data_IF_124016879398
#
_entry.id   IF_124016879398
#
_cell.length_a   1.000
_cell.length_b   1.000
_cell.length_c   1.000
_cell.angle_alpha   90.00
_cell.angle_beta   90.00
_cell.angle_gamma   90.00
#
_symmetry.space_group_name_H-M   'P 1'
#
loop_
_entity.id
_entity.type
_entity.pdbx_description
1 polymer ?
#
# COMPACT_ATOMS: atom_id res chain seq x y z
N UNK A 1 -1.06 15.96 -12.38
CA UNK A 1 0.06 14.86 -12.37
C UNK A 1 0.58 14.09 -14.17
N UNK A 2 -0.54 13.41 -14.01
CA UNK A 2 -1.01 13.03 -15.25
C UNK A 2 -1.32 13.13 -16.46
N UNK A 3 -1.62 14.56 -16.67
CA UNK A 3 -2.08 15.47 -17.61
C UNK A 3 -1.62 15.15 -18.70
N UNK A 4 -0.07 15.06 -19.03
CA UNK A 4 0.17 14.71 -20.40
C UNK A 4 -0.16 13.54 -20.56
N UNK A 5 -0.08 12.80 -19.96
CA UNK A 5 -0.19 10.96 -20.50
C UNK A 5 -1.85 11.29 -20.68
N UNK A 6 -2.47 11.96 -19.96
CA UNK A 6 -4.29 11.54 -20.11
C UNK A 6 -4.13 12.45 -21.52
N UNK A 7 -4.12 13.27 -22.04
CA UNK A 7 -3.58 13.77 -23.45
C UNK A 7 -3.44 13.15 -24.21
N UNK A 8 -2.36 12.12 -24.19
CA UNK A 8 -1.77 11.70 -25.44
C UNK A 8 -2.83 9.99 -25.36
N UNK A 9 -3.35 9.88 -23.80
CA UNK A 9 -4.40 9.38 -23.87
C UNK A 9 -6.21 9.52 -25.28
N UNK A 10 -5.98 10.83 -24.67
CA UNK A 10 -7.62 11.16 -25.48
C UNK A 10 -6.91 11.16 -26.94
N UNK A 11 -5.91 12.03 -27.24
CA UNK A 11 -5.91 11.62 -28.84
C UNK A 11 -5.21 10.38 -29.38
N UNK A 12 -4.79 9.62 -28.91
CA UNK A 12 -5.02 7.92 -29.56
C UNK A 12 -6.20 7.56 -29.60
N UNK A 13 -7.18 8.14 -28.48
CA UNK A 13 -8.78 7.28 -28.66
C UNK A 13 -9.31 8.01 -29.79
N UNK A 14 -9.00 10.09 -30.34
CA UNK A 14 -9.06 9.97 -31.08
C UNK A 14 -9.02 9.60 -32.74
N UNK A 15 -7.34 9.25 -32.35
CA UNK A 15 -6.84 8.79 -34.15
C UNK A 15 -7.37 7.66 -34.38
N UNK A 16 -7.82 6.74 -33.14
CA UNK A 16 -8.23 5.09 -33.37
C UNK A 16 -9.61 5.88 -34.08
N UNK A 17 -10.36 6.37 -33.51
CA UNK A 17 -11.55 6.26 -34.01
C UNK A 17 -11.85 6.77 -35.62
N UNK A 18 -10.86 7.34 -36.34
CA UNK A 18 -10.59 7.21 -37.54
C UNK A 18 -9.40 6.52 -37.96
N UNK A 19 -9.17 5.42 -37.64
CA UNK A 19 -8.20 4.71 -38.26
C UNK A 19 -7.28 5.16 -38.20
N UNK A 20 -6.42 5.85 -37.69
CA UNK A 20 -5.00 6.57 -37.75
C UNK A 20 -4.12 6.15 -36.53
N UNK A 21 -4.77 4.90 -35.62
CA UNK A 21 -3.79 4.60 -34.61
C UNK A 21 -4.04 2.89 -34.35
N UNK A 22 -3.68 2.32 -34.19
CA UNK A 22 -3.71 1.00 -33.46
C UNK A 22 -4.46 0.91 -31.97
N UNK A 23 -5.38 -0.02 -31.70
CA UNK A 23 -6.36 -0.34 -30.07
C UNK A 23 -5.13 -0.47 -29.27
N UNK A 24 -4.21 -1.38 -29.53
CA UNK A 24 -2.79 -1.65 -28.90
C UNK A 24 -2.44 -0.30 -28.00
N UNK A 25 -1.86 0.97 -28.86
CA UNK A 25 -1.82 1.88 -28.35
C UNK A 25 -2.66 2.74 -27.25
N UNK A 26 -4.04 2.23 -27.53
CA UNK A 26 -5.16 2.99 -26.46
C UNK A 26 -4.96 1.69 -25.38
N UNK A 27 -4.63 0.73 -25.48
CA UNK A 27 -4.44 -0.11 -24.18
C UNK A 27 -3.27 0.32 -23.16
N UNK A 28 -2.30 0.40 -24.06
CA UNK A 28 -0.40 0.98 -23.75
C UNK A 28 -0.65 2.04 -22.58
N UNK A 29 -1.83 3.01 -23.30
CA UNK A 29 -1.22 4.41 -22.46
C UNK A 29 -2.53 4.34 -21.66
N UNK A 30 -3.61 3.41 -21.37
CA UNK A 30 -4.27 3.01 -20.70
C UNK A 30 -3.49 2.62 -19.28
N UNK A 31 -2.82 1.72 -19.70
CA UNK A 31 -1.59 1.07 -18.50
C UNK A 31 -1.15 2.13 -17.83
N UNK A 32 -0.52 2.94 -19.00
CA UNK A 32 0.39 3.70 -18.36
C UNK A 32 -0.18 4.65 -17.24
N UNK A 33 -0.99 5.38 -17.48
CA UNK A 33 -2.45 6.38 -17.10
C UNK A 33 -3.03 5.65 -15.50
N UNK A 34 -2.97 4.36 -15.46
CA UNK A 34 -3.65 3.91 -14.70
C UNK A 34 -2.38 3.55 -13.40
N UNK A 35 -0.76 2.98 -14.03
CA UNK A 35 0.07 3.32 -13.25
C UNK A 35 0.63 4.67 -12.36
N UNK A 36 0.49 5.49 -13.53
CA UNK A 36 0.69 6.99 -12.90
C UNK A 36 -0.45 7.64 -11.69
N UNK A 37 -1.56 7.20 -11.64
CA UNK A 37 -2.28 6.76 -10.75
C UNK A 37 -2.15 6.34 -9.91
N UNK A 38 -1.82 4.97 -9.63
CA UNK A 38 -1.51 3.88 -8.53
C UNK A 38 -0.14 5.00 -7.53
N UNK A 39 0.86 5.46 -8.19
CA UNK A 39 1.92 5.61 -8.14
C UNK A 39 1.33 7.63 -7.48
N UNK A 40 1.28 8.00 -7.83
CA UNK A 40 0.03 8.94 -7.04
C UNK A 40 -0.35 9.14 -5.85
N UNK A 41 -1.21 7.91 -6.16
CA UNK A 41 -2.13 7.64 -4.65
C UNK A 41 -1.52 6.87 -3.45
N UNK A 42 -0.23 6.17 -3.80
CA UNK A 42 0.74 5.43 -2.55
C UNK A 42 0.91 6.64 -1.91
N UNK A 43 0.78 6.49 -0.65
CA UNK A 43 1.24 7.55 0.56
C UNK A 43 2.53 6.91 1.04
N UNK A 44 3.67 7.95 1.01
CA UNK A 44 4.66 7.11 2.17
C UNK A 44 3.97 6.90 3.29
N UNK A 45 4.59 5.72 3.89
CA UNK A 45 4.56 5.21 5.63
C UNK A 45 5.61 5.67 6.26
N UNK A 46 4.58 6.07 7.18
CA UNK A 46 5.03 6.67 8.63
C UNK A 46 5.33 5.95 9.83
N UNK A 47 6.43 6.77 10.46
CA UNK A 47 7.09 6.10 11.43
C UNK A 47 6.22 5.26 12.44
N UNK A 48 5.67 4.10 13.08
CA UNK A 48 4.79 3.79 14.15
C UNK A 48 5.61 3.75 15.55
N UNK A 49 5.38 4.39 16.21
CA UNK A 49 6.06 4.44 18.19
C UNK A 49 4.93 3.09 18.47
N UNK A 50 6.20 2.42 19.83
CA UNK A 50 5.68 1.49 20.45
C UNK A 50 4.53 1.78 21.50
N UNK A 51 4.14 2.68 21.82
CA UNK A 51 2.48 3.22 22.22
C UNK A 51 1.61 2.70 20.88
N UNK A 52 1.73 3.30 19.81
CA UNK A 52 0.66 3.31 18.81
C UNK A 52 0.97 1.63 18.27
N UNK A 53 1.53 1.17 18.27
CA UNK A 53 1.74 -0.47 17.95
C UNK A 53 0.94 -1.32 19.16
N UNK A 54 1.26 -1.17 20.59
CA UNK A 54 -0.06 -1.07 22.07
C UNK A 54 -1.36 -1.13 21.55
N UNK A 55 -1.32 0.48 21.25
CA UNK A 55 -2.90 0.63 21.02
C UNK A 55 -3.73 -0.22 19.86
N UNK A 56 -2.44 -0.25 18.85
CA UNK A 56 -2.93 -0.92 17.76
C UNK A 56 -3.87 -2.27 17.92
N UNK A 57 -2.43 -3.49 18.95
CA UNK A 57 -3.11 -4.84 19.60
C UNK A 57 -4.58 -4.41 20.99
N UNK A 58 -4.60 -3.57 21.43
CA UNK A 58 -5.35 -3.16 22.42
C UNK A 58 -7.01 -3.17 21.02
N UNK A 59 -6.61 -2.13 20.50
CA UNK A 59 -8.29 -1.94 19.52
C UNK A 59 -8.56 -3.32 18.52
N UNK A 60 -7.61 -4.10 18.27
CA UNK A 60 -8.24 -5.32 17.95
C UNK A 60 -8.05 -6.67 18.57
N UNK A 61 -7.98 -6.60 19.91
CA UNK A 61 -7.65 -7.50 21.06
C UNK A 61 -6.20 -8.22 20.36
N UNK A 62 -5.67 -8.23 19.77
CA UNK A 62 -4.51 -9.22 19.76
C UNK A 62 -3.04 -9.18 21.26
N UNK A 63 -2.95 -10.18 21.40
CA UNK A 63 -1.60 -10.30 22.23
C UNK A 63 -0.19 -10.01 21.33
N UNK A 64 0.60 -9.63 21.73
CA UNK A 64 1.67 -9.83 20.81
C UNK A 64 2.44 -11.07 19.88
N UNK A 65 2.28 -12.22 21.05
CA UNK A 65 2.08 -13.19 20.26
C UNK A 65 0.99 -13.81 18.67
N UNK A 66 -0.08 -13.19 18.82
CA UNK A 66 -1.16 -12.98 17.43
C UNK A 66 -0.40 -12.28 16.23
N UNK A 67 -0.38 -10.79 16.93
CA UNK A 67 0.36 -9.81 16.39
C UNK A 67 1.23 -10.09 15.53
N UNK A 68 2.55 -11.51 16.13
CA UNK A 68 3.83 -11.58 15.42
C UNK A 68 3.26 -12.81 14.39
N UNK A 69 2.15 -13.53 14.87
CA UNK A 69 1.80 -14.58 13.52
C UNK A 69 1.41 -13.68 12.79
N UNK A 70 0.66 -12.45 12.97
CA UNK A 70 -0.22 -11.82 11.72
C UNK A 70 0.93 -11.25 10.78
N UNK A 71 2.32 -10.66 11.40
CA UNK A 71 3.09 -10.55 10.61
C UNK A 71 4.22 -11.62 9.95
N UNK A 72 3.91 -12.61 10.50
CA UNK A 72 5.42 -13.73 10.32
C UNK A 72 6.51 -13.21 10.94
N UNK A 73 6.54 -12.77 11.78
CA UNK A 73 7.46 -12.78 12.65
C UNK A 73 7.58 -13.03 13.92
N UNK A 74 8.64 -12.81 14.75
CA UNK A 74 8.84 -13.38 16.47
C UNK A 74 8.27 -12.62 17.50
N UNK A 75 7.51 -12.96 18.30
CA UNK A 75 6.76 -12.24 19.53
C UNK A 75 8.35 -11.36 19.92
N UNK A 76 9.10 -11.64 19.99
CA UNK A 76 10.82 -11.05 20.53
C UNK A 76 10.54 -9.51 19.69
N UNK A 77 10.54 -9.80 18.35
CA UNK A 77 10.41 -8.71 17.00
C UNK A 77 9.26 -7.09 17.91
N UNK A 78 8.23 -8.01 18.37
CA UNK A 78 7.18 -7.17 18.60
C UNK A 78 6.94 -6.57 20.02
N UNK A 79 8.00 -7.13 21.19
CA UNK A 79 8.18 -6.90 22.34
C UNK A 79 9.34 -5.70 22.51
N UNK A 80 10.26 -5.56 21.50
CA UNK A 80 11.33 -4.47 21.14
C UNK A 80 10.42 -3.39 20.39
N UNK A 81 9.97 -3.57 19.66
CA UNK A 81 9.01 -2.35 19.16
C UNK A 81 8.49 -1.82 20.08
N UNK A 82 7.85 -2.14 21.38
CA UNK A 82 7.03 -1.89 22.17
C UNK A 82 7.96 -1.42 22.93
N UNK A 83 8.96 -1.62 23.74
CA UNK A 83 9.63 -1.01 24.29
C UNK A 83 11.01 -0.19 24.15
N UNK A 84 10.97 0.24 22.25
CA UNK A 84 11.67 1.49 21.61
C UNK A 84 12.93 0.80 21.45
N UNK A 85 13.05 -0.53 22.03
CA UNK A 85 14.54 -0.98 21.62
C UNK A 85 14.84 -0.91 20.23
N UNK A 86 13.91 -1.35 19.55
CA UNK A 86 13.81 -1.40 18.05
C UNK A 86 13.07 -0.95 17.28
N UNK A 87 12.80 -0.61 15.90
CA UNK A 87 11.78 0.50 15.13
C UNK A 87 11.43 -0.82 14.38
N UNK A 88 10.06 -0.33 13.71
CA UNK A 88 9.83 -1.36 12.70
C UNK A 88 10.30 -0.53 11.20
N UNK A 89 10.47 -1.26 10.56
CA UNK A 89 10.86 -0.84 8.97
C UNK A 89 10.37 -1.44 7.99
N UNK A 90 10.61 -0.75 6.79
CA UNK A 90 10.68 -1.61 5.54
C UNK A 90 8.84 -2.01 5.63
N UNK A 91 8.64 -3.63 4.97
CA UNK A 91 7.69 -4.10 4.64
C UNK A 91 6.55 -4.56 6.21
N UNK A 92 7.23 -4.67 7.19
CA UNK A 92 7.14 -5.12 8.68
C UNK A 92 5.70 -3.73 8.93
N UNK A 93 6.99 -2.18 8.50
CA UNK A 93 5.87 -0.78 9.03
C UNK A 93 4.50 -0.60 8.27
N UNK A 94 4.72 -0.92 7.08
CA UNK A 94 3.55 -1.08 5.88
C UNK A 94 2.56 -1.67 6.26
N UNK A 95 2.81 -3.16 6.51
CA UNK A 95 1.65 -4.29 7.26
C UNK A 95 1.11 -3.61 8.68
N UNK A 96 1.98 -2.70 9.70
CA UNK A 96 1.95 -2.49 10.51
C UNK A 96 0.30 -1.24 10.30
N UNK A 97 0.81 -0.29 9.61
CA UNK A 97 -0.11 0.75 8.98
C UNK A 97 -1.58 0.09 8.38
N UNK A 98 -1.26 -1.33 7.95
CA UNK A 98 -2.25 -1.28 6.86
C UNK A 98 -3.03 -2.10 7.71
N UNK A 99 -2.89 -3.00 8.81
CA UNK A 99 -3.48 -3.69 9.77
C UNK A 99 -4.21 -2.15 10.64
N UNK A 100 -3.93 -1.51 11.30
CA UNK A 100 -4.41 0.00 11.63
C UNK A 100 -5.81 0.40 11.04
N UNK A 101 -5.36 0.15 9.70
CA UNK A 101 -6.87 0.88 9.19
C UNK A 101 -7.87 -0.38 8.73
N UNK A 102 -7.23 -1.23 8.32
CA UNK A 102 -8.50 -2.53 7.36
C UNK A 102 -8.54 -3.68 8.52
N UNK A 103 -7.88 -3.46 9.63
CA UNK A 103 -7.97 -4.71 10.52
C UNK A 103 -7.67 -5.78 10.41
N UNK A 104 -7.66 -7.13 10.88
CA UNK A 104 -7.18 -8.06 11.09
C UNK A 104 -7.76 -8.83 9.89
N UNK A 105 -8.98 -8.32 9.01
CA UNK A 105 -9.79 -8.72 8.11
C UNK A 105 -8.68 -9.07 6.69
N UNK A 106 -8.08 -8.17 7.17
CA UNK A 106 -6.80 -8.22 5.49
C UNK A 106 -6.01 -9.46 5.77
N UNK A 107 -5.78 -10.39 6.22
CA UNK A 107 -4.87 -11.75 7.15
C UNK A 107 -5.88 -12.34 6.63
N UNK A 108 -7.26 -12.84 6.34
CA UNK A 108 -7.93 -13.58 6.33
C UNK A 108 -8.27 -13.99 4.48
N UNK A 109 -6.87 -14.04 3.88
CA UNK A 109 -6.92 -14.32 2.82
C UNK A 109 -6.14 -15.32 2.25
#
# INVERSE_FOLDING_TARGET
VSNKLNNMLELAKELHAVDAAPKSLINDLKKAVNARKINDQIKTVTMMTGAEIKQLRAQYGMSQSVLAMALGMSKESISKWEREEKKPSGPALRMLRILERCGPKVLLV
#
